data_IF_395115385532
#
_entry.id   IF_395115385532
#
_cell.length_a   1.000
_cell.length_b   1.000
_cell.length_c   1.000
_cell.angle_alpha   90.00
_cell.angle_beta   90.00
_cell.angle_gamma   90.00
#
_symmetry.space_group_name_H-M   'P 1'
#
loop_
_entity.id
_entity.type
_entity.pdbx_description
1 polymer ?
#
# COMPACT_ATOMS: atom_id res chain seq x y z
N UNK A 1 -59.06 -6.80 -1.35
CA UNK A 1 -57.83 -7.19 -2.45
C UNK A 1 -56.53 -7.59 -1.58
N UNK A 2 -55.49 -8.47 -1.19
CA UNK A 2 -54.66 -8.72 -0.76
C UNK A 2 -53.16 -8.21 -1.53
N UNK A 3 -52.73 -7.89 -1.20
CA UNK A 3 -51.11 -7.78 -2.08
C UNK A 3 -50.74 -8.74 -2.09
N UNK A 4 -50.23 -9.38 -3.25
CA UNK A 4 -49.56 -10.64 -4.19
C UNK A 4 -47.92 -10.31 -3.38
N UNK A 5 -47.58 -12.22 -2.95
CA UNK A 5 -46.29 -11.78 -2.29
C UNK A 5 -45.07 -12.09 -3.31
N UNK A 6 -45.18 -10.59 -4.28
CA UNK A 6 -43.76 -10.31 -5.18
C UNK A 6 -43.46 -8.63 -4.53
N UNK A 7 -44.10 -7.97 -3.66
CA UNK A 7 -43.16 -6.74 -3.31
C UNK A 7 -42.93 -6.57 -2.14
N UNK A 8 -42.26 -7.15 -1.72
CA UNK A 8 -41.40 -7.48 -0.04
C UNK A 8 -40.00 -7.59 0.02
N UNK A 9 -39.06 -8.16 -0.89
CA UNK A 9 -38.04 -8.37 -1.01
C UNK A 9 -36.83 -7.56 -1.67
N UNK A 10 -36.70 -6.29 -1.51
CA UNK A 10 -36.63 -4.75 -1.83
C UNK A 10 -36.04 -3.95 -0.63
N UNK A 11 -34.95 -5.11 0.58
CA UNK A 11 -34.70 -4.17 1.49
C UNK A 11 -34.01 -5.44 2.44
N UNK A 12 -32.51 -5.04 3.03
CA UNK A 12 -32.11 -6.53 3.51
C UNK A 12 -31.42 -7.50 3.04
N UNK A 13 -30.32 -7.06 2.06
CA UNK A 13 -29.00 -7.56 1.63
C UNK A 13 -27.85 -7.19 1.97
N UNK A 14 -27.44 -5.57 2.62
CA UNK A 14 -26.32 -5.32 3.17
C UNK A 14 -25.58 -6.45 3.92
N UNK A 15 -25.37 -7.65 3.62
CA UNK A 15 -24.67 -8.75 4.44
C UNK A 15 -23.30 -8.36 4.53
N UNK A 16 -22.75 -7.41 5.99
CA UNK A 16 -21.26 -7.23 5.37
C UNK A 16 -20.85 -8.79 5.31
N UNK A 17 -20.17 -8.97 3.96
CA UNK A 17 -19.19 -10.34 4.01
C UNK A 17 -17.62 -9.59 4.71
N UNK A 18 -17.34 -10.18 5.91
CA UNK A 18 -16.54 -10.06 6.38
C UNK A 18 -15.02 -10.85 5.56
N UNK A 19 -14.24 -10.76 4.81
CA UNK A 19 -13.02 -11.41 4.28
C UNK A 19 -12.74 -12.29 5.06
N UNK A 20 -12.48 -13.53 5.03
CA UNK A 20 -12.01 -14.14 5.78
C UNK A 20 -10.42 -13.84 5.90
N UNK A 21 -9.87 -13.35 7.28
CA UNK A 21 -8.21 -12.97 6.82
C UNK A 21 -7.40 -14.21 6.40
N UNK A 22 -6.96 -13.14 5.59
CA UNK A 22 -5.58 -13.85 5.07
C UNK A 22 -4.17 -13.60 5.42
N UNK A 23 -3.95 -14.50 6.28
CA UNK A 23 -2.56 -14.80 7.01
C UNK A 23 -2.46 -13.99 8.69
N UNK A 24 -2.25 -14.52 9.25
CA UNK A 24 -1.96 -14.92 10.58
C UNK A 24 -0.87 -14.14 11.17
N UNK A 25 -0.12 -12.79 10.46
CA UNK A 25 0.80 -11.89 11.09
C UNK A 25 0.75 -10.94 11.36
N UNK A 26 0.93 -10.40 12.38
CA UNK A 26 0.87 -9.42 13.71
C UNK A 26 -0.02 -8.44 13.36
N UNK A 27 -0.22 -8.08 14.87
CA UNK A 27 -1.26 -7.02 15.44
C UNK A 27 -1.45 -5.88 14.19
N UNK A 28 -2.28 -6.01 13.14
CA UNK A 28 -2.82 -4.45 11.65
C UNK A 28 -2.62 -3.84 12.70
N UNK A 29 -2.16 -2.80 12.67
CA UNK A 29 -2.49 -1.47 12.86
C UNK A 29 -4.06 -0.89 12.54
N UNK A 30 -5.01 -0.77 13.09
CA UNK A 30 -6.50 -0.45 13.07
C UNK A 30 -6.47 0.50 11.66
N UNK A 31 -5.44 1.95 11.73
CA UNK A 31 -5.58 3.23 10.93
C UNK A 31 -5.15 2.33 9.72
N UNK A 32 -4.75 1.51 9.44
CA UNK A 32 -3.97 0.84 8.13
C UNK A 32 -4.88 0.06 7.47
N UNK A 33 -6.39 0.08 8.33
CA UNK A 33 -7.18 -0.74 7.62
C UNK A 33 -8.31 0.08 7.07
N UNK A 34 -8.27 1.62 7.95
CA UNK A 34 -9.60 2.82 7.42
C UNK A 34 -8.86 3.17 5.86
N UNK A 35 -10.08 3.48 5.05
CA UNK A 35 -10.19 4.24 3.78
C UNK A 35 -10.68 5.15 3.59
N UNK A 36 -10.44 6.03 3.24
CA UNK A 36 -11.32 7.42 3.45
C UNK A 36 -12.64 7.23 2.05
N UNK A 37 -13.65 7.06 2.12
CA UNK A 37 -14.46 7.17 0.74
C UNK A 37 -14.88 6.10 -0.01
N UNK A 38 -15.70 5.92 -1.05
CA UNK A 38 -16.14 4.65 -1.77
C UNK A 38 -14.78 4.26 -2.57
N UNK A 39 -14.48 3.19 -3.00
CA UNK A 39 -13.76 2.71 -3.76
C UNK A 39 -14.05 2.86 -5.14
N UNK A 40 -13.02 3.23 -6.44
CA UNK A 40 -13.46 3.43 -7.56
C UNK A 40 -13.75 2.22 -8.01
N UNK A 41 -14.53 1.98 -9.31
CA UNK A 41 -14.53 1.12 -9.97
C UNK A 41 -13.51 0.85 -11.20
N UNK A 42 -13.58 -0.48 -11.58
CA UNK A 42 -12.26 -0.59 -12.51
C UNK A 42 -12.75 -1.31 -13.70
N UNK A 43 -12.81 -0.53 -14.90
CA UNK A 43 -13.54 -0.92 -15.77
C UNK A 43 -12.61 -1.44 -16.91
N UNK A 44 -12.46 -2.31 -17.57
CA UNK A 44 -11.57 -3.64 -18.72
C UNK A 44 -12.20 -3.27 -19.81
N UNK A 45 -11.86 -1.86 -20.57
CA UNK A 45 -12.64 -2.07 -21.69
C UNK A 45 -11.88 -2.72 -22.80
N UNK A 46 -12.73 -4.13 -23.53
CA UNK A 46 -12.20 -5.17 -24.35
C UNK A 46 -11.18 -6.25 -23.93
N UNK A 47 -10.58 -6.13 -22.72
CA UNK A 47 -9.60 -7.22 -22.69
C UNK A 47 -9.53 -8.51 -23.19
N UNK A 48 -8.20 -8.74 -24.01
CA UNK A 48 -8.19 -9.92 -24.73
C UNK A 48 -7.82 -11.08 -23.99
N UNK A 49 -7.24 -11.14 -22.84
CA UNK A 49 -6.47 -12.27 -22.30
C UNK A 49 -7.32 -12.30 -20.56
N UNK A 50 -7.91 -13.43 -20.21
CA UNK A 50 -8.54 -13.78 -19.33
C UNK A 50 -7.25 -14.19 -17.68
N UNK A 51 -6.14 -13.78 -18.59
CA UNK A 51 -4.92 -13.72 -17.46
C UNK A 51 -4.53 -12.78 -16.85
N UNK A 52 -4.96 -11.59 -17.53
CA UNK A 52 -5.00 -10.03 -17.09
C UNK A 52 -6.25 -9.42 -16.81
N UNK A 53 -7.39 -10.18 -17.07
CA UNK A 53 -8.38 -10.09 -15.99
C UNK A 53 -8.04 -10.06 -15.01
N UNK A 54 -7.69 -11.29 -14.75
CA UNK A 54 -7.16 -12.18 -13.51
C UNK A 54 -6.33 -11.44 -12.11
N UNK A 55 -5.10 -11.27 -13.06
CA UNK A 55 -3.63 -10.13 -12.40
C UNK A 55 -4.15 -8.70 -12.19
N UNK A 56 -5.36 -8.26 -12.85
CA UNK A 56 -6.10 -7.24 -12.66
C UNK A 56 -6.86 -7.65 -11.20
N UNK A 57 -7.54 -8.03 -11.04
CA UNK A 57 -8.62 -8.60 -10.18
C UNK A 57 -7.66 -8.47 -8.93
N UNK A 58 -6.53 -9.41 -9.18
CA UNK A 58 -5.78 -9.42 -7.82
C UNK A 58 -5.29 -8.28 -7.74
N UNK A 59 -4.73 -7.34 -8.25
CA UNK A 59 -4.13 -5.94 -8.28
C UNK A 59 -5.11 -5.46 -7.48
N UNK A 60 -6.75 -5.35 -8.08
CA UNK A 60 -7.49 -4.42 -6.93
C UNK A 60 -7.50 -5.28 -5.39
N UNK A 61 -7.28 -6.48 -5.44
CA UNK A 61 -7.76 -7.11 -4.04
C UNK A 61 -6.13 -6.71 -3.46
N UNK A 62 -5.24 -6.80 -3.59
CA UNK A 62 -4.35 -6.26 -2.96
C UNK A 62 -4.39 -4.75 -2.14
N UNK A 63 -5.04 -3.80 -3.13
CA UNK A 63 -5.58 -2.39 -2.50
C UNK A 63 -6.99 -1.97 -2.01
N UNK A 64 -7.83 -3.25 -2.20
CA UNK A 64 -8.79 -3.18 -1.52
C UNK A 64 -10.15 -2.86 -2.40
N UNK A 65 -9.68 -2.40 -3.67
CA UNK A 65 -10.75 -2.73 -4.96
C UNK A 65 -11.58 -4.06 -4.97
N UNK A 66 -13.11 -3.68 -5.47
CA UNK A 66 -13.89 -5.18 -5.59
C UNK A 66 -14.68 -4.64 -6.79
N UNK A 67 -15.15 -4.05 -7.19
CA UNK A 67 -15.94 -3.36 -8.43
C UNK A 67 -15.09 -3.41 -9.60
N UNK A 68 -15.05 -4.23 -10.27
CA UNK A 68 -14.63 -4.83 -11.35
C UNK A 68 -15.83 -5.26 -12.22
N UNK A 69 -15.26 -4.54 -13.61
CA UNK A 69 -16.43 -4.12 -14.65
C UNK A 69 -15.83 -4.35 -16.13
N UNK A 70 -16.35 -5.46 -16.82
CA UNK A 70 -15.42 -5.89 -17.77
C UNK A 70 -16.64 -5.14 -19.24
N UNK A 71 -16.17 -4.67 -20.01
CA UNK A 71 -17.06 -4.40 -21.38
C UNK A 71 -16.14 -5.31 -22.53
N UNK A 72 -17.15 -5.95 -23.12
CA UNK A 72 -17.36 -6.79 -24.40
C UNK A 72 -15.58 -7.87 -24.30
N UNK A 73 -16.06 -8.57 -23.09
CA UNK A 73 -14.58 -9.39 -23.16
C UNK A 73 -14.22 -10.32 -24.04
N UNK A 74 -12.58 -10.31 -24.71
CA UNK A 74 -12.88 -10.96 -26.55
C UNK A 74 -13.22 -12.20 -26.13
N UNK A 75 -12.56 -13.13 -25.63
CA UNK A 75 -13.04 -14.51 -25.13
C UNK A 75 -14.30 -14.90 -24.52
N UNK A 76 -14.82 -14.22 -23.73
CA UNK A 76 -16.33 -14.41 -23.52
C UNK A 76 -15.44 -13.63 -21.29
N UNK A 77 -16.87 -14.39 -20.52
CA UNK A 77 -16.76 -14.59 -19.49
C UNK A 77 -18.07 -15.47 -18.67
N UNK A 78 -18.19 -16.61 -18.08
CA UNK A 78 -16.57 -16.40 -16.92
C UNK A 78 -15.08 -16.84 -17.28
N UNK A 79 -14.32 -16.94 -17.11
CA UNK A 79 -12.85 -17.30 -17.52
C UNK A 79 -12.12 -18.19 -16.44
N UNK A 80 -11.83 -19.84 -16.60
CA UNK A 80 -11.08 -20.58 -15.53
C UNK A 80 -9.16 -19.45 -15.72
N UNK A 81 -9.00 -18.92 -16.54
CA UNK A 81 -7.49 -18.73 -16.55
C UNK A 81 -7.87 -16.98 -15.99
N UNK A 82 -8.51 -16.61 -16.04
CA UNK A 82 -9.23 -15.74 -15.26
C UNK A 82 -9.00 -15.59 -13.66
N UNK A 83 -9.52 -16.56 -13.05
CA UNK A 83 -9.94 -17.20 -11.91
C UNK A 83 -8.86 -17.78 -11.32
N UNK A 84 -7.97 -18.46 -12.19
CA UNK A 84 -6.38 -18.78 -12.23
C UNK A 84 -5.45 -18.13 -11.85
N UNK A 85 -5.38 -16.75 -12.49
CA UNK A 85 -4.31 -15.94 -12.24
C UNK A 85 -5.12 -14.53 -11.16
N UNK A 86 -6.14 -14.77 -10.66
CA UNK A 86 -6.41 -13.96 -9.72
C UNK A 86 -5.58 -14.44 -8.22
N UNK A 87 -5.38 -15.76 -8.04
CA UNK A 87 -4.65 -16.11 -7.01
C UNK A 87 -4.90 -15.55 -5.68
N UNK A 88 -6.55 -15.85 -5.66
CA UNK A 88 -7.27 -15.67 -4.25
C UNK A 88 -8.10 -14.39 -3.97
N UNK A 89 -8.00 -13.48 -5.03
CA UNK A 89 -8.79 -12.72 -5.04
C UNK A 89 -10.12 -13.16 -5.96
N UNK A 90 -10.69 -14.16 -5.34
CA UNK A 90 -11.92 -14.81 -5.65
C UNK A 90 -12.87 -13.90 -5.31
N UNK A 91 -13.46 -13.18 -3.84
CA UNK A 91 -14.29 -12.11 -3.96
C UNK A 91 -14.15 -11.11 -5.00
N UNK A 92 -13.27 -10.97 -5.63
CA UNK A 92 -13.34 -9.58 -6.76
C UNK A 92 -13.96 -10.31 -8.03
N UNK A 93 -13.48 -11.39 -8.30
CA UNK A 93 -13.60 -12.46 -9.26
C UNK A 93 -15.12 -12.89 -9.49
N UNK A 94 -16.17 -12.84 -8.21
CA UNK A 94 -17.30 -13.37 -8.09
C UNK A 94 -17.78 -12.59 -8.17
N UNK A 95 -17.65 -11.51 -8.13
CA UNK A 95 -18.56 -10.30 -7.90
C UNK A 95 -18.07 -9.29 -9.70
N UNK A 96 -17.38 -10.24 -10.63
CA UNK A 96 -17.14 -9.14 -11.95
C UNK A 96 -18.93 -9.34 -12.61
N UNK A 97 -18.83 -8.05 -12.90
CA UNK A 97 -20.04 -7.14 -13.82
C UNK A 97 -19.89 -7.07 -15.35
N UNK A 98 -20.42 -7.69 -16.22
CA UNK A 98 -20.37 -7.92 -17.50
C UNK A 98 -21.04 -7.17 -18.07
N UNK A 99 -20.94 -6.19 -19.07
CA UNK A 99 -21.16 -4.92 -20.19
C UNK A 99 -20.99 -5.37 -21.26
N UNK A 100 -22.02 -4.98 -22.02
CA UNK A 100 -21.97 -5.39 -24.12
C UNK A 100 -21.12 -3.87 -24.15
N UNK A 101 -21.31 -2.73 -23.48
CA UNK A 101 -21.03 -1.33 -24.14
C UNK A 101 -20.00 -0.77 -23.17
N UNK A 102 -19.44 0.53 -23.29
CA UNK A 102 -18.60 1.07 -22.40
C UNK A 102 -19.88 2.08 -21.34
N UNK A 103 -20.80 2.54 -22.19
CA UNK A 103 -21.52 3.71 -21.60
C UNK A 103 -22.76 2.73 -20.42
N UNK A 104 -23.19 1.25 -20.68
CA UNK A 104 -23.63 0.77 -19.80
C UNK A 104 -23.08 0.46 -18.43
N UNK A 105 -21.64 0.70 -18.92
CA UNK A 105 -20.67 -0.62 -17.78
C UNK A 105 -20.19 1.13 -16.87
N UNK A 106 -20.57 2.33 -17.12
CA UNK A 106 -20.20 3.55 -16.29
C UNK A 106 -21.46 4.95 -16.07
N UNK A 107 -23.14 3.83 -16.76
CA UNK A 107 -23.91 4.73 -16.46
C UNK A 107 -24.65 4.97 -14.93
N UNK A 108 -23.88 4.29 -14.12
CA UNK A 108 -24.20 4.48 -12.38
C UNK A 108 -22.91 5.47 -11.83
N UNK A 109 -22.07 5.69 -13.04
CA UNK A 109 -20.76 6.30 -12.22
C UNK A 109 -20.96 8.21 -12.48
N UNK A 110 -20.61 8.66 -11.00
CA UNK A 110 -20.46 10.12 -11.64
C UNK A 110 -19.43 10.86 -12.03
N UNK A 111 -18.50 10.23 -11.75
CA UNK A 111 -17.03 10.62 -13.12
C UNK A 111 -16.16 9.29 -13.03
N UNK A 112 -15.43 9.76 -14.23
CA UNK A 112 -14.97 8.85 -15.06
C UNK A 112 -13.68 9.42 -15.49
N UNK A 113 -12.09 8.51 -14.95
CA UNK A 113 -10.97 8.46 -15.79
C UNK A 113 -10.99 7.53 -16.85
N UNK A 114 -10.45 8.29 -17.86
CA UNK A 114 -9.65 7.26 -19.12
C UNK A 114 -8.60 7.12 -19.08
N UNK A 115 -8.07 5.93 -19.13
CA UNK A 115 -6.35 5.36 -18.97
C UNK A 115 -5.57 5.29 -20.21
N UNK A 116 -4.47 6.28 -20.75
CA UNK A 116 -4.10 6.21 -21.89
C UNK A 116 -2.80 6.90 -21.79
N UNK A 117 -1.60 6.61 -22.40
CA UNK A 117 -0.06 6.80 -22.55
C UNK A 117 0.12 7.49 -23.54
N UNK A 118 -1.31 7.98 -24.56
CA UNK A 118 -0.86 8.59 -26.04
C UNK A 118 -1.63 10.07 -25.65
N UNK A 119 -1.24 10.79 -26.07
CA UNK A 119 -2.07 12.87 -26.20
C UNK A 119 -3.38 12.17 -27.60
N UNK A 120 -4.44 12.09 -27.16
CA UNK A 120 -5.71 12.47 -28.51
C UNK A 120 -5.97 13.22 -28.68
N UNK A 121 -6.84 13.05 -30.01
CA UNK A 121 -7.12 14.26 -30.33
C UNK A 121 -8.48 14.84 -29.71
N UNK A 122 -8.56 14.81 -27.88
CA UNK A 122 -9.78 14.86 -27.26
C UNK A 122 -9.35 15.73 -25.92
N UNK A 123 -9.49 17.09 -25.95
CA UNK A 123 -9.17 18.16 -25.24
C UNK A 123 -9.68 17.77 -24.15
N UNK A 124 -9.08 16.90 -23.06
CA UNK A 124 -9.60 16.95 -21.42
C UNK A 124 -8.14 17.41 -21.04
N UNK A 125 -8.48 17.37 -18.88
CA UNK A 125 -7.36 17.81 -18.55
C UNK A 125 -6.62 16.51 -18.07
N UNK A 126 -5.67 16.41 -18.32
CA UNK A 126 -4.65 15.38 -18.01
C UNK A 126 -4.15 15.24 -16.55
N UNK A 127 -3.88 14.12 -15.84
CA UNK A 127 -3.50 14.05 -14.54
C UNK A 127 -2.21 12.75 -14.47
N UNK A 128 -1.54 13.01 -13.51
CA UNK A 128 -0.78 12.01 -12.94
C UNK A 128 -2.05 10.99 -11.97
N UNK A 129 -1.19 9.53 -11.94
CA UNK A 129 -1.97 8.74 -11.33
C UNK A 129 -2.51 9.48 -9.76
N UNK A 130 -1.60 9.46 -9.24
CA UNK A 130 -1.48 10.38 -7.63
C UNK A 130 -2.57 11.54 -7.85
N UNK A 131 -2.37 12.28 -8.64
CA UNK A 131 -3.33 13.80 -8.37
C UNK A 131 -5.15 12.95 -8.55
N UNK A 132 -5.22 12.22 -9.83
CA UNK A 132 -6.37 11.28 -9.83
C UNK A 132 -7.08 10.29 -8.70
N UNK A 133 -5.71 10.09 -8.13
CA UNK A 133 -6.01 9.23 -6.87
C UNK A 133 -6.75 10.28 -5.87
N UNK A 134 -6.12 11.79 -5.51
CA UNK A 134 -6.67 12.55 -4.58
C UNK A 134 -8.06 12.61 -5.11
N UNK A 135 -8.83 13.52 -6.35
CA UNK A 135 -9.62 13.26 -7.11
C UNK A 135 -10.46 12.14 -6.87
N UNK A 136 -10.36 10.43 -6.89
CA UNK A 136 -10.91 10.04 -6.40
C UNK A 136 -11.87 9.83 -5.37
N UNK A 137 -10.42 10.38 -4.55
CA UNK A 137 -11.24 10.29 -2.99
C UNK A 137 -11.94 10.91 -2.64
N UNK A 138 -11.70 11.90 -2.76
CA UNK A 138 -12.61 13.67 -2.86
C UNK A 138 -14.06 13.35 -2.93
N UNK A 139 -14.17 12.90 -4.61
CA UNK A 139 -15.26 12.37 -4.65
C UNK A 139 -15.92 10.98 -3.71
N UNK A 140 -14.99 10.44 -3.62
CA UNK A 140 -15.52 9.32 -3.06
C UNK A 140 -16.26 9.77 -1.24
N UNK A 141 -15.29 10.33 -1.29
CA UNK A 141 -15.69 11.08 0.33
C UNK A 141 -17.03 11.19 0.33
N UNK A 142 -17.65 12.01 -0.48
CA UNK A 142 -19.05 12.69 -0.79
C UNK A 142 -19.72 11.40 -1.25
N UNK A 143 -19.55 10.22 -1.53
CA UNK A 143 -20.45 8.75 -1.55
C UNK A 143 -20.81 9.21 -3.23
N UNK A 144 -20.20 9.98 -4.20
CA UNK A 144 -20.41 9.71 -5.47
C UNK A 144 -19.78 8.77 -5.98
N UNK A 145 -19.97 7.93 -7.20
CA UNK A 145 -18.95 6.92 -7.65
C UNK A 145 -18.46 6.94 -8.72
N UNK A 146 -17.20 6.39 -8.48
CA UNK A 146 -15.75 6.99 -9.79
C UNK A 146 -15.29 5.80 -10.00
N UNK A 147 -15.11 6.02 -10.79
CA UNK A 147 -14.21 4.63 -12.12
C UNK A 147 -12.93 4.93 -12.66
N UNK A 148 -12.46 3.98 -13.17
CA UNK A 148 -11.03 4.23 -14.35
C UNK A 148 -11.14 3.00 -15.43
N UNK A 149 -11.43 3.39 -16.20
CA UNK A 149 -11.23 2.94 -17.92
C UNK A 149 -9.88 2.77 -18.62
N UNK A 150 -9.90 1.11 -18.30
CA UNK A 150 -8.63 0.66 -19.25
C UNK A 150 -8.76 0.55 -20.40
N UNK A 151 -8.26 0.26 -21.35
CA UNK A 151 -8.49 -0.03 -22.70
C UNK A 151 -7.75 -0.79 -22.96
N UNK A 152 -7.94 -1.76 -24.20
CA UNK A 152 -7.35 -2.80 -24.48
C UNK A 152 -6.26 -2.83 -24.41
N UNK A 153 -5.34 -4.25 -24.77
CA UNK A 153 -3.71 -4.39 -24.52
C UNK A 153 -3.22 -3.66 -26.01
N UNK A 154 -3.43 -3.84 -26.70
CA UNK A 154 -2.52 -3.51 -27.72
C UNK A 154 -2.55 -1.88 -28.52
N UNK A 155 -3.79 -1.22 -28.20
CA UNK A 155 -4.08 -0.19 -29.41
C UNK A 155 -5.17 0.83 -27.70
N UNK A 156 -4.88 0.41 -26.71
CA UNK A 156 -5.65 0.70 -26.08
C UNK A 156 -7.02 1.11 -26.02
N UNK A 157 -7.61 2.68 -25.52
CA UNK A 157 -8.91 2.92 -25.57
C UNK A 157 -8.77 3.55 -27.03
N UNK A 158 -10.29 3.89 -27.95
CA UNK A 158 -10.41 4.50 -29.04
C UNK A 158 -11.09 6.21 -28.72
N UNK A 159 -10.57 6.93 -29.61
CA UNK A 159 -10.98 8.64 -28.94
C UNK A 159 -12.71 8.56 -28.50
N UNK A 160 -13.14 7.64 -29.26
CA UNK A 160 -15.06 7.82 -28.56
C UNK A 160 -15.36 7.00 -27.24
N UNK A 161 -14.31 6.23 -26.47
CA UNK A 161 -14.07 5.93 -24.97
C UNK A 161 -13.38 6.94 -24.26
N UNK A 162 -12.51 7.35 -24.80
CA UNK A 162 -12.18 9.03 -24.21
C UNK A 162 -13.09 9.75 -24.05
N UNK A 163 -13.54 10.27 -25.13
CA UNK A 163 -14.61 11.13 -25.18
C UNK A 163 -15.82 10.83 -23.51
N UNK A 164 -16.01 9.38 -23.87
CA UNK A 164 -16.91 9.39 -22.60
C UNK A 164 -16.34 9.82 -20.95
N UNK A 165 -15.14 9.52 -20.78
CA UNK A 165 -14.71 9.65 -19.47
C UNK A 165 -14.69 11.42 -19.23
N UNK A 166 -14.60 11.91 -17.68
CA UNK A 166 -14.30 13.47 -17.33
C UNK A 166 -12.62 13.86 -17.90
N UNK A 167 -11.91 13.24 -17.15
CA UNK A 167 -10.72 13.53 -17.50
C UNK A 167 -9.33 12.28 -17.96
N UNK A 168 -8.47 12.55 -18.32
CA UNK A 168 -7.63 11.66 -18.65
C UNK A 168 -6.40 11.38 -17.72
N UNK A 169 -6.18 9.92 -17.39
CA UNK A 169 -4.74 9.87 -16.22
C UNK A 169 -3.88 9.03 -17.45
N UNK A 170 -2.66 9.75 -17.34
CA UNK A 170 -1.35 9.42 -18.01
C UNK A 170 -0.02 8.81 -16.83
N UNK A 171 0.17 7.49 -17.29
CA UNK A 171 1.11 7.39 -16.07
C UNK A 171 2.55 8.11 -16.37
N UNK A 172 3.09 8.47 -15.94
CA UNK A 172 4.50 8.87 -16.37
C UNK A 172 5.23 7.99 -16.24
N UNK A 173 5.56 7.10 -17.40
CA UNK A 173 6.56 6.05 -18.18
C UNK A 173 7.45 6.86 -18.98
N UNK A 174 9.05 5.84 -19.09
CA UNK A 174 9.13 6.28 -20.43
C UNK A 174 8.70 6.43 -21.58
N UNK A 175 8.92 7.65 -22.12
CA UNK A 175 7.97 7.99 -23.45
C UNK A 175 8.42 7.31 -24.76
N UNK A 176 9.63 6.35 -24.54
CA UNK A 176 9.58 5.70 -25.74
C UNK A 176 9.43 4.26 -25.66
N UNK A 177 8.74 3.64 -24.27
CA UNK A 177 8.03 2.66 -24.17
C UNK A 177 7.22 2.57 -23.38
N UNK A 178 6.09 3.48 -23.56
CA UNK A 178 4.93 3.82 -22.93
C UNK A 178 3.45 3.05 -22.81
N UNK A 179 3.74 1.86 -23.33
CA UNK A 179 3.55 0.40 -23.31
C UNK A 179 3.09 -0.60 -21.84
N UNK A 180 2.34 0.00 -21.03
CA UNK A 180 2.49 -0.81 -19.69
C UNK A 180 1.22 -1.72 -19.70
N UNK A 181 1.50 -3.24 -19.30
CA UNK A 181 0.35 -4.26 -19.23
C UNK A 181 -0.55 -3.65 -18.40
N UNK A 182 -2.23 -4.00 -18.57
CA UNK A 182 -3.08 -3.50 -18.23
C UNK A 182 -3.49 -3.73 -16.61
N UNK A 183 -3.03 -5.08 -16.43
CA UNK A 183 -3.01 -5.36 -14.62
C UNK A 183 -1.98 -4.68 -13.90
N UNK A 184 -0.82 -4.13 -14.87
CA UNK A 184 0.05 -3.07 -14.17
C UNK A 184 -0.12 -1.59 -13.64
N UNK A 185 -0.85 -1.27 -14.91
CA UNK A 185 -1.50 -0.08 -15.10
C UNK A 185 -2.63 -0.31 -13.67
N UNK A 186 -3.87 -0.71 -13.73
CA UNK A 186 -4.10 -1.09 -12.63
C UNK A 186 -3.94 -1.12 -11.49
N UNK A 187 -3.09 -1.85 -11.39
CA UNK A 187 -2.01 -1.65 -9.57
C UNK A 187 -1.57 -0.49 -9.47
N UNK A 188 -0.58 0.34 -10.58
CA UNK A 188 -0.66 1.56 -9.88
C UNK A 188 -1.80 2.60 -9.63
N UNK A 189 -2.86 2.54 -10.32
CA UNK A 189 -3.59 3.35 -9.91
C UNK A 189 -4.56 3.05 -8.68
N UNK A 190 -4.58 1.43 -8.43
CA UNK A 190 -4.83 1.24 -7.22
C UNK A 190 -4.28 1.72 -5.82
N UNK A 191 -3.05 0.82 -6.02
CA UNK A 191 -1.91 1.38 -5.29
C UNK A 191 -1.74 3.36 -5.23
N UNK A 192 -2.04 4.10 -5.67
CA UNK A 192 -1.96 5.94 -5.71
C UNK A 192 -3.63 5.55 -5.06
N UNK A 193 -4.60 5.19 -5.50
CA UNK A 193 -5.88 5.31 -4.48
C UNK A 193 -5.22 4.46 -3.07
N UNK A 194 -4.90 3.55 -2.77
CA UNK A 194 -4.99 3.26 -1.56
C UNK A 194 -4.07 3.93 -0.84
N UNK A 195 -3.45 4.52 -1.24
CA UNK A 195 -2.30 5.17 -0.81
C UNK A 195 -2.93 6.41 -0.08
N UNK A 196 -3.36 6.96 -0.82
CA UNK A 196 -4.32 8.31 -0.74
C UNK A 196 -5.12 8.19 0.52
N UNK A 197 -6.15 6.90 -0.11
CA UNK A 197 -7.61 6.86 0.74
C UNK A 197 -7.23 6.20 2.23
N UNK A 198 -5.76 5.87 2.57
CA UNK A 198 -5.44 5.00 3.84
C UNK A 198 -4.20 6.22 4.42
N UNK A 199 -4.06 7.40 3.92
CA UNK A 199 -3.33 8.88 3.92
C UNK A 199 -1.63 7.93 4.42
N UNK A 200 -0.97 6.56 3.62
CA UNK A 200 -0.02 5.94 4.03
C UNK A 200 0.04 5.88 4.95
N UNK A 201 -1.08 4.90 5.55
CA UNK A 201 -0.51 4.33 7.14
C UNK A 201 -0.19 2.93 6.80
N UNK A 202 0.97 2.36 7.02
CA UNK A 202 1.52 1.18 7.26
C UNK A 202 1.13 0.09 8.04
N UNK A 203 0.37 -1.00 8.04
CA UNK A 203 0.06 -1.98 8.61
C UNK A 203 1.30 -2.59 10.03
N UNK A 204 2.49 -2.11 9.98
CA UNK A 204 3.35 -2.50 11.27
C UNK A 204 4.09 -0.66 11.17
N UNK A 205 4.68 -0.65 12.49
CA UNK A 205 5.49 0.40 12.62
C UNK A 205 6.19 -0.11 13.42
N UNK A 206 7.65 0.38 14.13
CA UNK A 206 8.35 0.39 15.20
C UNK A 206 7.51 0.99 16.44
N UNK A 207 7.44 0.23 17.64
CA UNK A 207 6.56 0.95 18.18
C UNK A 207 7.66 1.30 19.59
N UNK A 208 7.07 2.92 19.24
CA UNK A 208 8.09 3.96 20.24
C UNK A 208 7.61 3.89 21.26
N UNK A 209 6.60 3.35 22.04
CA UNK A 209 6.53 3.11 23.56
C UNK A 209 7.19 1.95 24.09
N UNK A 210 7.37 0.69 23.10
CA UNK A 210 7.81 -0.12 23.56
C UNK A 210 9.51 -0.26 23.45
N UNK A 211 10.04 0.60 22.41
CA UNK A 211 11.31 0.53 21.94
C UNK A 211 11.69 2.63 21.88
N UNK A 212 11.71 3.27 23.07
CA UNK A 212 11.36 4.66 22.97
C UNK A 212 13.26 4.73 22.40
N UNK A 213 13.02 6.20 21.93
CA UNK A 213 14.37 6.38 21.31
C UNK A 213 15.12 7.16 22.80
N UNK A 214 16.72 6.50 22.56
CA UNK A 214 17.28 7.27 23.86
C UNK A 214 17.67 8.65 23.95
N UNK A 215 17.48 9.07 24.99
CA UNK A 215 17.60 10.48 25.48
C UNK A 215 19.06 10.83 24.57
N UNK A 216 19.41 12.15 25.20
CA UNK A 216 20.81 12.80 24.84
C UNK A 216 21.66 12.43 26.19
N UNK A 217 20.67 12.91 27.15
CA UNK A 217 21.85 12.14 27.95
C UNK A 217 22.60 10.75 28.08
N UNK A 218 21.42 10.06 27.84
CA UNK A 218 21.60 8.50 27.73
C UNK A 218 23.17 8.39 26.74
N UNK A 219 22.82 9.05 25.97
CA UNK A 219 23.36 9.04 24.69
C UNK A 219 25.26 9.63 24.96
N UNK A 220 24.99 10.91 25.34
CA UNK A 220 26.17 11.34 26.25
C UNK A 220 27.21 10.66 27.38
N UNK A 221 26.01 9.73 28.16
CA UNK A 221 26.66 9.61 28.92
C UNK A 221 27.13 7.83 28.37
N UNK A 222 26.94 7.10 27.17
CA UNK A 222 27.80 6.37 26.49
C UNK A 222 29.13 6.86 25.73
N UNK A 223 29.00 8.03 25.59
CA UNK A 223 30.06 8.78 25.15
C UNK A 223 31.20 8.93 26.07
N UNK A 224 30.75 9.36 27.08
CA UNK A 224 31.73 8.99 28.25
C UNK A 224 32.29 7.92 28.60
N UNK A 225 31.35 6.95 28.92
CA UNK A 225 31.81 5.53 29.25
C UNK A 225 32.79 4.95 28.17
N UNK A 226 31.91 5.11 26.98
CA UNK A 226 32.86 4.22 25.80
C UNK A 226 34.32 5.31 25.38
N UNK A 227 34.13 6.36 25.87
CA UNK A 227 35.88 6.90 25.66
C UNK A 227 36.77 6.89 26.53
N UNK A 228 36.35 6.79 27.93
CA UNK A 228 37.14 6.87 29.34
C UNK A 228 37.73 5.33 28.77
N UNK A 229 36.52 4.22 28.70
CA UNK A 229 37.66 2.96 28.18
C UNK A 229 38.40 2.70 27.20
N UNK A 230 38.17 3.51 25.93
CA UNK A 230 38.94 3.80 24.83
C UNK A 230 40.44 3.81 25.26
N UNK A 231 40.35 5.83 26.20
CA UNK A 231 41.50 6.09 26.69
C UNK A 231 42.56 4.87 27.18
N UNK A 232 41.48 4.25 28.56
CA UNK A 232 42.40 2.89 29.27
C UNK A 232 43.14 2.19 27.95
N UNK A 233 42.27 1.50 27.23
CA UNK A 233 42.65 0.37 26.38
C UNK A 233 43.48 1.34 25.35
N UNK A 234 44.12 2.41 25.58
CA UNK A 234 45.40 3.17 24.67
C UNK A 234 44.81 3.35 23.14
N UNK A 235 43.28 3.10 23.11
CA UNK A 235 43.30 3.10 21.62
C UNK A 235 43.35 4.75 20.74
N UNK A 236 43.70 5.95 21.48
CA UNK A 236 43.43 7.21 20.81
C UNK A 236 45.01 7.50 20.33
N UNK A 237 45.93 6.66 19.52
CA UNK A 237 47.11 7.36 19.61
C UNK A 237 47.35 7.58 17.97
N UNK A 238 47.98 8.49 17.61
CA UNK A 238 48.77 9.38 18.34
C UNK A 238 47.76 10.06 19.17
N UNK A 239 48.36 11.12 20.38
CA UNK A 239 47.60 11.68 20.91
C UNK A 239 46.81 13.20 20.18
N UNK A 240 47.23 13.73 19.26
CA UNK A 240 47.18 14.75 18.53
C UNK A 240 45.63 14.80 17.74
N UNK A 241 45.39 13.21 17.48
CA UNK A 241 44.22 12.61 16.50
C UNK A 241 42.84 12.30 17.08
N UNK A 242 43.15 12.42 18.85
CA UNK A 242 42.04 12.19 19.79
C UNK A 242 40.97 12.90 19.15
N UNK A 243 41.53 14.03 18.94
CA UNK A 243 40.03 14.87 19.22
C UNK A 243 38.95 14.50 17.83
N UNK A 244 39.63 14.07 16.76
CA UNK A 244 39.15 13.99 15.23
C UNK A 244 38.88 12.20 15.64
N UNK A 245 39.38 11.15 16.07
CA UNK A 245 38.64 10.04 16.72
C UNK A 245 37.52 10.24 17.31
N UNK A 246 37.48 10.61 18.64
CA UNK A 246 36.37 11.12 19.14
C UNK A 246 35.26 11.91 18.56
N UNK A 247 34.98 12.74 17.68
CA UNK A 247 34.25 13.34 16.93
C UNK A 247 33.94 11.90 15.92
N UNK A 248 34.31 11.37 15.45
CA UNK A 248 34.06 9.85 14.37
C UNK A 248 33.05 9.20 15.04
N UNK A 249 33.51 8.65 16.49
CA UNK A 249 33.08 7.82 16.91
C UNK A 249 31.80 8.21 17.36
N UNK A 250 31.58 9.33 18.32
CA UNK A 250 30.44 10.42 18.73
C UNK A 250 29.28 10.16 16.98
N UNK A 251 29.78 10.69 15.75
CA UNK A 251 29.09 10.69 14.92
C UNK A 251 28.29 9.39 14.21
N UNK A 252 29.36 8.21 14.52
CA UNK A 252 28.64 7.01 14.18
C UNK A 252 27.35 6.66 14.99
N UNK A 253 27.28 6.65 16.64
CA UNK A 253 26.21 6.65 17.70
C UNK A 253 25.20 7.78 17.00
N UNK A 254 25.61 8.92 17.16
CA UNK A 254 24.65 10.19 16.58
C UNK A 254 23.52 9.75 15.29
N UNK A 255 23.57 9.48 14.20
CA UNK A 255 23.17 8.68 12.74
C UNK A 255 22.68 7.27 12.97
N UNK A 256 22.87 6.65 14.08
CA UNK A 256 21.89 5.53 14.36
C UNK A 256 20.62 5.23 14.91
N UNK A 257 20.34 6.82 15.32
CA UNK A 257 19.13 7.05 16.32
C UNK A 257 18.50 5.43 17.38
N UNK A 258 19.46 5.18 18.27
CA UNK A 258 19.64 4.31 19.10
C UNK A 258 18.23 4.65 20.29
N UNK A 259 17.80 3.64 19.82
CA UNK A 259 16.96 2.97 21.62
C UNK A 259 17.88 3.67 22.50
N UNK A 260 16.78 3.68 23.79
CA UNK A 260 17.31 3.31 25.39
C UNK A 260 17.85 2.00 25.23
N UNK A 261 17.12 0.77 25.27
CA UNK A 261 17.32 -0.17 24.80
C UNK A 261 18.77 -0.25 24.70
N UNK A 262 19.14 -0.13 23.26
CA UNK A 262 20.27 -0.47 22.35
C UNK A 262 21.64 0.68 23.64
N UNK A 263 21.33 1.33 23.76
CA UNK A 263 22.31 2.08 24.67
C UNK A 263 22.32 1.61 25.85
N UNK A 264 21.76 1.05 26.25
CA UNK A 264 21.64 0.47 28.20
C UNK A 264 22.98 -1.18 27.31
N UNK A 265 22.59 -1.49 26.01
CA UNK A 265 22.85 -2.95 25.54
C UNK A 265 24.43 -2.73 25.16
N UNK A 266 24.77 -1.31 24.89
CA UNK A 266 26.09 -1.09 24.47
C UNK A 266 26.98 -0.82 25.37
N UNK A 267 26.40 0.39 26.76
CA UNK A 267 27.13 0.27 28.03
C UNK A 267 27.47 -0.86 28.57
N UNK A 268 26.34 -1.55 28.40
CA UNK A 268 26.96 -3.38 28.69
C UNK A 268 27.96 -4.30 28.03
N UNK A 269 28.22 -3.51 27.06
CA UNK A 269 29.14 -4.38 26.43
C UNK A 269 30.61 -3.64 26.59
N UNK A 270 30.62 -2.35 26.95
CA UNK A 270 31.60 -1.02 27.39
C UNK A 270 32.58 -2.06 28.93
N UNK A 271 31.39 -2.06 29.49
CA UNK A 271 31.50 -2.95 31.17
C UNK A 271 32.19 -4.22 31.13
N UNK A 272 31.24 -5.03 29.81
CA UNK A 272 32.14 -5.97 29.76
C UNK A 272 34.24 -6.29 29.82
N UNK A 273 33.62 -5.37 28.38
CA UNK A 273 34.96 -5.27 27.84
C UNK A 273 36.21 -4.69 29.12
N UNK A 274 35.45 -3.75 30.00
CA UNK A 274 36.64 -3.15 30.86
C UNK A 274 36.81 -4.37 32.04
N UNK A 275 36.37 -5.65 31.88
CA UNK A 275 35.71 -6.89 33.14
C UNK A 275 35.11 -6.59 34.29
N UNK A 276 34.56 -5.36 34.03
CA UNK A 276 34.02 -5.00 35.74
C UNK A 276 32.68 -6.25 35.54
N UNK A 277 32.76 -6.57 36.93
CA UNK A 277 31.55 -8.14 37.55
C UNK A 277 30.12 -7.60 37.01
N UNK A 278 29.52 -8.39 36.21
CA UNK A 278 28.35 -7.76 35.59
C UNK A 278 27.61 -8.54 36.75
N UNK A 279 26.46 -7.82 37.26
CA UNK A 279 25.33 -8.65 38.14
C UNK A 279 24.68 -9.85 37.82
N UNK A 280 25.22 -10.68 38.62
CA UNK A 280 24.78 -11.96 38.17
C UNK A 280 23.10 -12.27 37.84
N UNK A 281 22.76 -12.73 36.82
CA UNK A 281 21.32 -13.22 36.32
C UNK A 281 20.86 -14.04 37.58
N UNK A 282 19.42 -13.15 38.12
CA UNK A 282 18.46 -13.73 39.04
C UNK A 282 18.17 -14.85 38.52
N UNK A 283 19.00 -15.72 39.18
CA UNK A 283 18.28 -17.47 38.97
C UNK A 283 17.18 -17.21 39.58
N UNK A 284 16.07 -17.36 38.30
CA UNK A 284 15.07 -17.89 38.45
C UNK A 284 14.85 -19.00 39.37
N UNK A 285 14.08 -18.48 40.75
CA UNK A 285 13.82 -19.96 41.44
C UNK A 285 13.06 -21.01 40.71
N UNK A 286 13.43 -22.65 40.66
CA UNK A 286 12.93 -23.38 40.19
C UNK A 286 11.80 -23.79 41.60
N UNK A 287 11.01 -23.86 40.76
CA UNK A 287 9.26 -24.06 41.13
C UNK A 287 10.00 -25.55 42.03
N UNK A 288 10.42 -25.99 42.48
CA UNK A 288 10.33 -27.51 43.30
C UNK A 288 10.21 -27.10 44.46
N UNK A 289 8.55 -27.49 44.62
CA UNK A 289 7.79 -28.61 45.52
C UNK A 289 6.34 -28.14 45.47
#
# INVERSE_FOLDING_TARGET
MKPTAGQKAFQSAAGRLNPRPMSKNAKIREEARRVRGRAPAVILCEPQLGENIGTAARAMANFGLVDLRIVNPRDGWPSEKARAAASRADHVIDNVQVFETLEAAIADLTFVFATTARSREVPKPVRGPDEAAVKAVELGTKDLAVGYIFGRERWGLNNEEVALADEIVTLPVDPDFASLNIAQAVLVCAYEWRKTASQGELPFRLDEEEHPPATKEDVLRLFEHLESALDEATFFRPPERRPHMVRTLRNIFQKASLTEQEVRALRGVVAALEKRETRPRRQEKSEEE
#
